data_IF_451635087824
#
_entry.id   IF_451635087824
#
_cell.length_a   1.000
_cell.length_b   1.000
_cell.length_c   1.000
_cell.angle_alpha   90.00
_cell.angle_beta   90.00
_cell.angle_gamma   90.00
#
_symmetry.space_group_name_H-M   'P 1'
#
loop_
_entity.id
_entity.type
_entity.pdbx_description
1 polymer ?
#
# COMPACT_ATOMS: atom_id res chain seq x y z
N UNK A 1 -34.00 -39.30 -11.20
CA UNK A 1 -33.08 -39.23 -11.94
C UNK A 1 -33.24 -37.87 -12.20
N UNK A 2 -32.36 -37.17 -11.49
CA UNK A 2 -31.64 -35.53 -11.34
C UNK A 2 -31.21 -34.97 -12.21
N UNK A 3 -31.92 -33.94 -12.92
CA UNK A 3 -31.04 -33.17 -13.48
C UNK A 3 -30.53 -32.27 -12.84
N UNK A 4 -29.26 -31.81 -12.68
CA UNK A 4 -27.92 -31.06 -12.09
C UNK A 4 -27.65 -29.71 -13.17
N UNK A 5 -28.06 -28.78 -12.41
CA UNK A 5 -27.55 -27.28 -12.81
C UNK A 5 -26.07 -27.12 -13.00
N UNK A 6 -25.82 -26.33 -14.17
CA UNK A 6 -24.25 -26.52 -14.55
C UNK A 6 -23.95 -24.91 -13.67
N UNK A 7 -23.08 -25.14 -13.47
CA UNK A 7 -22.15 -24.15 -12.29
C UNK A 7 -21.14 -23.80 -13.57
N UNK A 8 -20.79 -22.47 -14.26
CA UNK A 8 -20.01 -22.28 -14.88
C UNK A 8 -18.84 -21.34 -14.07
N UNK A 9 -17.73 -21.70 -13.90
CA UNK A 9 -16.24 -21.64 -13.61
C UNK A 9 -15.79 -21.18 -15.04
N UNK A 10 -15.50 -19.47 -14.55
CA UNK A 10 -14.43 -18.80 -15.31
C UNK A 10 -13.73 -18.77 -15.12
N UNK A 11 -12.24 -20.03 -15.60
CA UNK A 11 -11.13 -19.60 -14.80
C UNK A 11 -10.00 -18.49 -16.32
N UNK A 12 -9.90 -17.69 -14.78
CA UNK A 12 -8.74 -16.71 -15.60
C UNK A 12 -7.54 -17.06 -16.04
N UNK A 13 -7.31 -17.42 -17.64
CA UNK A 13 -5.77 -17.93 -18.25
C UNK A 13 -5.09 -16.82 -18.36
N UNK A 14 -4.08 -16.97 -17.09
CA UNK A 14 -2.80 -15.89 -17.47
C UNK A 14 -2.24 -16.86 -19.03
N UNK A 15 -2.12 -15.85 -19.50
CA UNK A 15 -1.29 -16.40 -21.09
C UNK A 15 -0.17 -16.82 -20.85
N UNK A 16 0.08 -18.10 -20.82
CA UNK A 16 1.54 -18.88 -20.98
C UNK A 16 1.84 -18.43 -21.83
N UNK A 17 3.07 -18.32 -22.85
CA UNK A 17 3.67 -18.39 -23.97
C UNK A 17 3.72 -19.67 -24.86
N UNK A 18 3.54 -19.42 -25.60
CA UNK A 18 3.20 -20.71 -26.30
C UNK A 18 5.12 -21.48 -26.69
N UNK A 19 4.90 -22.67 -26.25
CA UNK A 19 6.18 -23.66 -26.50
C UNK A 19 6.83 -22.96 -28.13
N UNK A 20 8.04 -22.67 -27.37
CA UNK A 20 9.44 -22.33 -28.10
C UNK A 20 10.72 -23.19 -28.29
N UNK A 21 11.60 -22.40 -29.07
CA UNK A 21 12.82 -23.57 -28.94
C UNK A 21 13.60 -21.98 -28.57
N UNK A 22 14.78 -22.32 -27.38
CA UNK A 22 14.76 -21.49 -26.64
C UNK A 22 16.61 -21.55 -26.78
N UNK A 23 17.67 -20.77 -26.98
CA UNK A 23 19.07 -21.03 -27.58
C UNK A 23 19.83 -20.55 -26.60
N UNK A 24 20.87 -20.91 -26.19
CA UNK A 24 22.07 -20.72 -25.55
C UNK A 24 23.34 -19.75 -26.05
N UNK A 25 24.17 -19.72 -25.52
CA UNK A 25 25.39 -18.89 -26.20
C UNK A 25 26.14 -19.99 -26.58
N UNK A 26 26.36 -21.24 -26.60
CA UNK A 26 26.25 -22.67 -27.09
C UNK A 26 25.81 -23.24 -28.54
N UNK A 27 25.16 -22.51 -28.98
CA UNK A 27 23.99 -23.27 -29.73
C UNK A 27 23.01 -24.33 -29.57
N UNK A 28 22.92 -24.22 -28.34
CA UNK A 28 22.00 -25.61 -27.65
C UNK A 28 20.80 -24.78 -27.76
N UNK A 29 19.48 -25.77 -27.75
CA UNK A 29 18.46 -25.53 -27.73
C UNK A 29 17.63 -26.15 -27.32
N UNK A 30 16.60 -25.60 -26.43
CA UNK A 30 15.57 -26.39 -25.80
C UNK A 30 14.68 -26.01 -26.02
N UNK A 31 13.28 -26.78 -26.29
CA UNK A 31 11.61 -26.40 -25.85
C UNK A 31 11.45 -26.16 -24.83
N UNK A 32 10.91 -25.02 -24.50
CA UNK A 32 9.95 -24.53 -23.29
C UNK A 32 9.37 -23.30 -23.43
N UNK A 33 8.38 -23.41 -22.56
CA UNK A 33 7.84 -22.32 -22.81
C UNK A 33 7.88 -20.99 -21.68
N UNK A 34 8.12 -19.73 -22.09
CA UNK A 34 8.42 -19.06 -21.02
C UNK A 34 7.10 -18.33 -20.47
N UNK A 35 7.23 -18.66 -18.54
CA UNK A 35 6.18 -18.16 -17.78
C UNK A 35 6.28 -16.84 -17.19
N UNK A 36 7.70 -16.24 -17.36
CA UNK A 36 7.65 -14.37 -17.11
C UNK A 36 9.46 -14.24 -16.58
N UNK A 37 9.66 -13.36 -15.81
CA UNK A 37 11.38 -13.04 -15.88
C UNK A 37 11.09 -12.78 -14.28
N UNK A 38 12.02 -13.38 -13.44
CA UNK A 38 12.50 -13.27 -12.38
C UNK A 38 14.11 -12.68 -12.14
N UNK A 39 14.15 -11.11 -11.76
CA UNK A 39 15.06 -10.48 -12.21
C UNK A 39 15.75 -10.60 -13.42
N UNK A 40 17.06 -10.93 -13.57
CA UNK A 40 17.84 -11.11 -14.73
C UNK A 40 17.51 -12.53 -15.32
N UNK A 41 16.80 -13.55 -15.16
CA UNK A 41 16.46 -14.73 -14.99
C UNK A 41 15.27 -15.06 -16.38
N UNK A 42 14.99 -15.71 -17.59
CA UNK A 42 13.41 -15.80 -17.99
C UNK A 42 13.02 -17.59 -16.61
N UNK A 43 11.94 -17.44 -16.90
CA UNK A 43 11.93 -18.79 -16.20
C UNK A 43 10.59 -19.54 -17.23
N UNK A 44 11.24 -20.84 -17.25
CA UNK A 44 11.18 -21.75 -18.17
C UNK A 44 10.23 -22.67 -17.93
N UNK A 45 9.09 -23.41 -18.59
CA UNK A 45 8.54 -24.33 -18.43
C UNK A 45 8.66 -25.24 -19.44
N UNK A 46 9.32 -26.40 -19.01
CA UNK A 46 10.06 -27.80 -20.28
C UNK A 46 8.97 -28.70 -20.03
N UNK A 47 8.33 -29.01 -21.31
CA UNK A 47 7.89 -30.55 -21.88
C UNK A 47 7.40 -30.95 -20.66
N UNK A 48 8.22 -31.29 -19.40
CA UNK A 48 7.68 -32.03 -18.25
C UNK A 48 6.96 -31.67 -17.22
N UNK A 49 7.00 -29.84 -17.54
CA UNK A 49 6.17 -29.15 -16.64
C UNK A 49 7.50 -28.95 -15.55
N UNK A 50 8.67 -29.28 -15.33
CA UNK A 50 9.44 -28.33 -15.27
C UNK A 50 9.76 -26.95 -15.11
N UNK A 51 9.91 -26.45 -13.93
CA UNK A 51 9.92 -24.89 -14.05
C UNK A 51 12.07 -24.80 -13.77
N UNK A 52 12.41 -24.03 -14.55
CA UNK A 52 14.07 -23.47 -14.08
C UNK A 52 14.09 -22.26 -14.84
N UNK A 53 14.99 -21.27 -13.60
CA UNK A 53 14.69 -20.16 -13.82
C UNK A 53 16.46 -20.24 -15.16
N UNK A 54 16.36 -19.73 -15.92
CA UNK A 54 17.44 -19.30 -17.04
C UNK A 54 18.38 -18.06 -16.98
N UNK A 55 19.66 -17.86 -17.13
CA UNK A 55 19.70 -16.43 -16.87
C UNK A 55 20.00 -15.57 -18.03
N UNK A 56 19.69 -14.25 -18.24
CA UNK A 56 19.58 -13.87 -19.82
C UNK A 56 20.78 -13.74 -20.62
N UNK A 57 21.94 -13.31 -19.62
CA UNK A 57 23.44 -13.75 -20.18
C UNK A 57 23.50 -15.04 -20.73
N UNK A 58 23.06 -16.11 -20.32
CA UNK A 58 23.36 -16.90 -20.80
C UNK A 58 22.53 -17.44 -22.41
N UNK A 59 21.62 -16.68 -22.62
CA UNK A 59 20.88 -16.64 -24.04
C UNK A 59 21.45 -16.34 -24.83
N UNK A 60 21.33 -16.71 -26.17
CA UNK A 60 21.52 -15.85 -27.25
C UNK A 60 21.14 -14.77 -27.82
N UNK A 61 21.46 -13.72 -28.07
CA UNK A 61 20.81 -12.17 -28.54
C UNK A 61 19.45 -12.57 -28.37
N UNK A 62 18.94 -13.33 -29.60
CA UNK A 62 18.07 -12.89 -29.79
C UNK A 62 16.52 -13.56 -28.86
N UNK A 63 17.39 -15.01 -27.89
CA UNK A 63 15.98 -15.15 -26.95
C UNK A 63 16.19 -14.60 -25.99
N UNK A 64 16.63 -13.77 -25.60
CA UNK A 64 17.59 -12.52 -24.58
C UNK A 64 16.35 -11.14 -24.90
N UNK A 65 16.24 -11.41 -25.98
CA UNK A 65 16.15 -9.65 -26.69
C UNK A 65 14.39 -10.30 -26.37
N UNK A 66 13.80 -11.62 -26.74
CA UNK A 66 12.75 -11.97 -26.90
C UNK A 66 12.37 -12.21 -25.40
N UNK A 67 13.23 -12.43 -24.64
CA UNK A 67 12.27 -12.64 -23.04
C UNK A 67 11.72 -11.19 -22.85
N UNK A 68 12.58 -10.20 -22.92
CA UNK A 68 12.13 -8.60 -22.54
C UNK A 68 11.22 -8.16 -23.62
N UNK A 69 11.16 -8.39 -24.56
CA UNK A 69 9.72 -8.15 -25.05
C UNK A 69 9.02 -8.65 -24.86
N UNK A 70 8.71 -9.64 -24.68
CA UNK A 70 7.35 -10.43 -23.52
C UNK A 70 7.17 -10.21 -22.11
N UNK A 71 8.25 -9.29 -21.59
CA UNK A 71 8.10 -8.70 -20.50
C UNK A 71 7.61 -7.12 -20.64
N UNK A 72 7.18 -6.50 -21.77
CA UNK A 72 6.60 -5.63 -22.06
C UNK A 72 5.44 -5.46 -22.94
N UNK A 73 5.58 -6.90 -23.67
CA UNK A 73 3.82 -7.16 -24.19
C UNK A 73 2.94 -7.64 -23.19
N UNK A 74 3.32 -8.51 -22.48
CA UNK A 74 2.73 -9.06 -21.10
C UNK A 74 2.10 -8.09 -19.99
N UNK A 75 2.65 -6.75 -19.92
CA UNK A 75 1.53 -5.18 -19.55
C UNK A 75 1.17 -4.94 -20.56
N UNK A 76 0.95 -5.04 -21.69
CA UNK A 76 0.51 -4.43 -22.95
C UNK A 76 -1.20 -5.33 -22.68
N UNK A 77 -1.56 -6.60 -22.27
CA UNK A 77 -2.68 -7.66 -22.43
C UNK A 77 -3.21 -7.25 -21.05
N UNK A 78 -2.84 -6.28 -20.65
CA UNK A 78 -4.38 -5.96 -19.16
C UNK A 78 -4.17 -4.50 -18.44
N UNK A 79 -4.00 -3.86 -19.64
CA UNK A 79 -4.14 -2.30 -19.64
C UNK A 79 -6.02 -1.88 -20.13
N UNK A 80 -6.99 -2.36 -18.76
CA UNK A 80 -7.99 -1.28 -19.48
C UNK A 80 -7.86 -0.23 -19.68
N UNK A 81 -8.02 0.16 -20.80
CA UNK A 81 -9.15 1.78 -20.81
C UNK A 81 -7.82 2.56 -21.16
N UNK A 82 -7.14 3.40 -22.31
CA UNK A 82 -6.52 4.57 -22.64
C UNK A 82 -7.23 5.32 -22.48
N UNK A 83 -7.16 6.55 -21.21
CA UNK A 83 -7.90 7.74 -21.04
C UNK A 83 -6.32 8.12 -21.48
N UNK A 84 -6.78 9.86 -22.31
CA UNK A 84 -5.87 11.26 -22.66
C UNK A 84 -4.96 11.23 -21.83
N UNK A 85 -3.65 11.72 -22.84
CA UNK A 85 -3.03 12.80 -21.10
C UNK A 85 -3.84 14.21 -21.59
N UNK A 86 -4.24 14.58 -20.67
CA UNK A 86 -4.73 16.06 -20.40
C UNK A 86 -5.40 16.56 -18.96
N UNK A 87 -5.26 16.68 -18.00
CA UNK A 87 -6.06 16.96 -16.85
C UNK A 87 -6.02 16.00 -16.25
N UNK A 88 -5.74 15.30 -14.35
CA UNK A 88 -6.35 14.23 -14.04
C UNK A 88 -7.54 14.73 -13.81
N UNK A 89 -8.71 14.08 -14.38
CA UNK A 89 -10.27 13.58 -13.54
C UNK A 89 -9.74 13.38 -12.24
N UNK A 90 -9.94 13.60 -11.33
CA UNK A 90 -10.01 12.07 -9.67
C UNK A 90 -10.53 11.08 -10.62
N UNK A 91 -9.62 9.74 -10.13
CA UNK A 91 -10.20 8.68 -9.96
C UNK A 91 -11.46 8.28 -8.84
N UNK A 92 -12.75 8.47 -9.63
CA UNK A 92 -13.50 8.23 -8.96
C UNK A 92 -13.47 7.50 -7.80
N UNK A 93 -14.87 7.69 -7.07
CA UNK A 93 -15.44 6.43 -6.09
C UNK A 93 -15.19 4.97 -6.47
N UNK A 94 -13.94 4.40 -6.49
CA UNK A 94 -14.42 3.14 -6.45
C UNK A 94 -14.64 1.87 -5.58
N UNK A 95 -15.51 0.79 -5.53
CA UNK A 95 -16.04 -0.02 -4.55
C UNK A 95 -16.14 -1.09 -5.33
N UNK A 96 -16.12 -1.54 -6.71
CA UNK A 96 -16.44 -2.42 -7.75
C UNK A 96 -15.36 -3.28 -8.31
N UNK A 97 -14.36 -2.10 -8.13
CA UNK A 97 -12.92 -2.65 -8.90
C UNK A 97 -12.68 -3.93 -8.10
N UNK A 98 -11.79 -5.10 -9.07
CA UNK A 98 -11.27 -5.88 -8.50
C UNK A 98 -10.08 -5.53 -7.62
N UNK A 99 -9.39 -6.59 -6.61
CA UNK A 99 -8.52 -5.87 -5.65
C UNK A 99 -7.13 -5.68 -6.37
N UNK A 100 -5.97 -4.87 -6.60
CA UNK A 100 -4.85 -4.74 -7.75
C UNK A 100 -4.26 -5.81 -6.95
N UNK A 101 -3.57 -6.68 -8.07
CA UNK A 101 -2.37 -7.59 -7.95
C UNK A 101 -1.09 -6.48 -7.40
N UNK A 102 -0.45 -5.73 -7.96
CA UNK A 102 0.27 -4.94 -8.43
C UNK A 102 0.20 -3.47 -8.62
N UNK A 103 0.61 -2.81 -8.13
CA UNK A 103 0.30 -0.84 -8.30
C UNK A 103 1.73 -0.25 -8.82
N UNK A 104 1.85 0.42 -9.61
CA UNK A 104 3.12 0.54 -10.03
C UNK A 104 2.57 2.20 -11.13
N UNK A 105 3.45 3.06 -10.08
CA UNK A 105 3.74 4.33 -10.58
C UNK A 105 4.87 4.54 -11.78
N UNK A 106 4.42 4.42 -13.06
CA UNK A 106 5.39 3.85 -13.68
C UNK A 106 5.92 5.29 -14.33
N UNK A 107 5.74 6.42 -14.16
CA UNK A 107 5.84 7.66 -15.01
C UNK A 107 7.49 8.06 -13.70
N UNK A 108 7.79 9.24 -14.35
CA UNK A 108 9.11 10.49 -14.03
C UNK A 108 8.43 11.38 -13.43
N UNK A 109 8.12 11.55 -12.33
CA UNK A 109 6.96 13.12 -11.72
C UNK A 109 7.67 14.33 -12.58
N UNK A 110 6.98 14.68 -13.47
CA UNK A 110 7.42 16.03 -13.75
C UNK A 110 7.56 17.07 -12.32
N UNK A 111 8.22 17.87 -12.35
CA UNK A 111 8.13 18.82 -10.87
C UNK A 111 8.57 20.35 -11.30
N UNK A 112 7.30 20.86 -11.30
CA UNK A 112 7.28 22.67 -11.32
C UNK A 112 7.40 23.29 -9.85
N UNK A 113 8.47 24.51 -10.26
CA UNK A 113 8.91 25.07 -9.38
C UNK A 113 8.36 26.08 -9.02
N UNK A 114 7.10 26.45 -8.28
CA UNK A 114 6.43 27.86 -8.30
C UNK A 114 7.15 28.79 -7.84
N UNK A 115 7.67 28.60 -6.52
CA UNK A 115 8.21 30.25 -5.62
C UNK A 115 9.60 29.33 -5.47
N UNK A 116 10.40 29.92 -5.39
CA UNK A 116 11.99 30.66 -4.53
C UNK A 116 12.02 31.26 -4.21
N UNK A 117 11.71 32.00 -2.63
CA UNK A 117 12.06 32.93 -1.73
C UNK A 117 12.67 32.55 -0.80
N UNK A 118 13.95 33.25 -0.69
CA UNK A 118 14.88 32.89 -0.08
C UNK A 118 14.89 33.46 1.22
N UNK A 119 14.19 35.37 1.28
CA UNK A 119 14.11 35.80 2.13
C UNK A 119 13.16 35.16 3.18
N UNK A 120 12.02 34.56 2.42
CA UNK A 120 10.99 34.15 3.57
C UNK A 120 11.19 32.94 3.91
N UNK A 121 12.69 32.00 3.23
CA UNK A 121 12.51 30.77 3.01
C UNK A 121 11.33 29.85 3.29
N UNK A 122 10.85 30.42 1.87
CA UNK A 122 9.73 29.41 0.74
C UNK A 122 10.24 29.05 -0.15
N UNK A 123 10.29 27.81 -0.81
CA UNK A 123 10.26 27.12 -1.91
C UNK A 123 9.27 26.01 -1.88
N UNK A 124 8.60 26.36 -3.13
CA UNK A 124 7.69 25.86 -3.36
C UNK A 124 7.56 24.92 -4.68
N UNK A 125 7.42 23.47 -4.53
CA UNK A 125 7.73 22.84 -5.30
C UNK A 125 6.04 21.72 -5.92
N UNK A 126 5.90 21.47 -7.11
CA UNK A 126 4.41 20.72 -7.07
C UNK A 126 4.86 19.61 -8.10
N UNK A 127 4.45 17.99 -7.84
CA UNK A 127 4.05 17.19 -8.42
C UNK A 127 2.61 17.38 -9.25
N UNK A 128 2.28 16.20 -10.22
CA UNK A 128 1.28 15.72 -10.79
C UNK A 128 -0.20 16.00 -8.82
N UNK A 129 -0.15 15.42 -8.16
CA UNK A 129 -0.83 15.60 -7.69
C UNK A 129 -0.92 16.31 -5.87
N UNK A 130 0.60 16.52 -5.83
CA UNK A 130 0.97 17.16 -4.53
C UNK A 130 1.80 18.60 -5.12
N UNK A 131 1.69 19.29 -3.50
CA UNK A 131 2.11 20.71 -3.15
C UNK A 131 3.37 20.24 -2.25
N UNK A 132 5.13 21.14 -2.06
CA UNK A 132 5.71 20.40 -1.03
C UNK A 132 6.04 22.49 -1.03
N UNK A 133 5.82 22.39 0.09
CA UNK A 133 6.54 23.74 0.60
C UNK A 133 7.69 23.41 1.69
N UNK A 134 9.12 23.92 1.08
CA UNK A 134 10.15 23.74 1.85
C UNK A 134 10.67 25.21 2.30
N UNK A 135 11.38 25.14 3.16
CA UNK A 135 12.20 25.90 4.47
C UNK A 135 13.75 26.20 3.66
N UNK A 136 13.79 25.42 2.71
CA UNK A 136 15.18 25.25 2.34
C UNK A 136 14.95 24.95 0.50
N UNK A 137 15.84 25.35 0.18
CA UNK A 137 16.10 24.72 -1.47
C UNK A 137 16.92 23.91 -1.99
N UNK A 138 15.81 23.04 -2.82
CA UNK A 138 15.84 21.34 -3.10
C UNK A 138 16.02 22.10 -4.31
N UNK A 139 17.20 20.96 -5.23
CA UNK A 139 17.00 20.82 -6.58
C UNK A 139 15.69 20.03 -7.11
N UNK A 140 15.55 20.25 -8.24
CA UNK A 140 14.32 19.62 -9.05
C UNK A 140 14.49 17.85 -8.92
N UNK A 141 15.58 17.60 -9.20
CA UNK A 141 16.34 16.16 -8.71
C UNK A 141 16.54 15.47 -7.22
N UNK A 142 16.63 16.19 -6.10
CA UNK A 142 15.77 15.78 -4.96
C UNK A 142 14.49 15.43 -4.95
N UNK A 143 13.52 17.05 -5.01
CA UNK A 143 12.23 17.03 -5.21
C UNK A 143 11.70 15.56 -6.04
N UNK A 144 12.13 15.79 -7.30
CA UNK A 144 11.32 14.18 -7.77
C UNK A 144 12.14 12.87 -7.24
N UNK A 145 13.23 12.60 -6.53
CA UNK A 145 13.54 11.75 -6.19
C UNK A 145 12.61 11.03 -4.92
N UNK A 146 12.25 12.09 -4.05
CA UNK A 146 10.85 12.04 -2.99
C UNK A 146 9.77 11.44 -3.40
N UNK A 147 9.45 12.69 -4.22
CA UNK A 147 8.19 12.69 -5.00
C UNK A 147 7.42 11.41 -5.52
N UNK A 148 8.22 10.31 -5.81
CA UNK A 148 7.63 9.31 -6.84
C UNK A 148 6.78 8.23 -5.47
N UNK A 149 7.77 8.17 -4.51
CA UNK A 149 6.70 7.36 -3.23
C UNK A 149 5.44 8.00 -2.90
N UNK A 150 5.37 9.88 -3.42
CA UNK A 150 3.91 10.28 -2.77
C UNK A 150 3.53 10.08 -3.92
N UNK A 151 3.31 10.20 -5.16
CA UNK A 151 2.86 9.98 -6.31
C UNK A 151 2.00 8.28 -6.33
N UNK A 152 3.03 7.39 -5.85
CA UNK A 152 3.34 5.70 -5.88
C UNK A 152 2.20 5.71 -4.68
N UNK A 153 1.96 6.44 -3.51
CA UNK A 153 0.97 5.79 -2.75
C UNK A 153 -0.37 6.48 -3.03
N UNK A 154 -0.72 7.80 -3.78
CA UNK A 154 -1.40 8.42 -4.09
C UNK A 154 -2.18 7.26 -4.96
N UNK A 155 -1.25 6.56 -6.16
CA UNK A 155 -2.32 5.78 -7.09
C UNK A 155 -2.53 4.74 -6.39
N UNK A 156 -1.51 3.80 -4.74
CA UNK A 156 -2.30 2.99 -4.12
C UNK A 156 -3.64 3.23 -3.61
N UNK A 157 -3.90 3.82 -3.32
CA UNK A 157 -5.30 4.32 -1.85
C UNK A 157 -6.37 4.65 -3.28
N UNK A 158 -6.11 5.43 -4.17
CA UNK A 158 -6.85 5.66 -5.17
C UNK A 158 -7.20 4.37 -6.01
N UNK A 159 -6.71 3.29 -6.34
CA UNK A 159 -6.26 1.82 -7.25
C UNK A 159 -7.46 1.37 -5.70
N UNK A 160 -6.95 1.21 -4.81
CA UNK A 160 -8.08 0.15 -3.81
C UNK A 160 -9.72 0.40 -3.61
N UNK A 161 -10.15 -0.86 -4.25
CA UNK A 161 -11.88 -0.86 -4.36
C UNK A 161 -12.57 -0.44 -2.45
N UNK A 162 -11.90 0.49 -1.95
CA UNK A 162 -12.24 1.06 -0.90
C UNK A 162 -12.83 2.35 -0.73
N UNK A 163 -12.64 3.29 -1.77
CA UNK A 163 -13.01 4.77 -1.64
C UNK A 163 -12.13 5.23 -0.72
N UNK A 164 -10.49 4.74 -0.64
CA UNK A 164 -9.58 5.93 0.00
C UNK A 164 -9.26 7.18 -1.09
N UNK A 165 -10.38 7.60 -0.93
CA UNK A 165 -11.05 9.63 -1.59
C UNK A 165 -10.37 10.76 -1.65
N UNK A 166 -9.75 10.40 -0.22
CA UNK A 166 -9.91 11.96 0.86
C UNK A 166 -9.01 12.77 0.52
N UNK A 167 -8.20 13.63 1.75
CA UNK A 167 -7.20 14.82 1.53
C UNK A 167 -8.26 15.67 1.04
N UNK A 168 -8.16 16.94 1.63
CA UNK A 168 -8.51 18.41 1.20
C UNK A 168 -7.48 18.68 0.48
N UNK A 169 -7.67 19.38 -0.75
CA UNK A 169 -6.78 20.30 -1.63
C UNK A 169 -6.51 21.38 -1.86
N UNK A 170 -5.70 21.95 -1.91
CA UNK A 170 -5.39 23.81 -1.93
C UNK A 170 -5.25 24.37 -3.67
N UNK A 171 -5.92 24.57 -4.33
CA UNK A 171 -5.28 25.10 -5.78
C UNK A 171 -5.36 23.80 -6.38
N UNK A 172 -6.34 22.64 -5.89
CA UNK A 172 -6.22 20.89 -7.03
C UNK A 172 -4.79 20.16 -5.77
N UNK A 173 -3.83 20.46 -5.01
CA UNK A 173 -3.00 20.01 -4.91
C UNK A 173 -3.03 19.90 -3.09
N UNK A 174 -2.59 18.42 -3.13
CA UNK A 174 -2.45 17.56 -1.34
C UNK A 174 -1.34 18.46 -0.59
N UNK A 175 -1.24 18.48 0.20
CA UNK A 175 0.07 19.63 0.65
C UNK A 175 0.74 18.93 1.67
N UNK A 176 1.95 19.16 1.46
CA UNK A 176 3.03 18.80 2.30
C UNK A 176 4.13 19.90 2.69
N UNK A 177 4.26 19.62 3.77
CA UNK A 177 5.39 20.90 4.61
C UNK A 177 6.72 19.97 4.97
N UNK A 178 7.90 20.73 4.13
CA UNK A 178 8.80 19.56 4.21
C UNK A 178 9.76 20.97 5.28
N UNK A 179 10.59 20.21 6.46
CA UNK A 179 11.38 20.93 7.08
C UNK A 179 12.74 20.30 7.24
N UNK A 180 14.14 21.52 7.24
CA UNK A 180 15.50 21.13 7.07
C UNK A 180 15.84 20.79 8.34
N UNK A 181 14.75 21.12 9.38
CA UNK A 181 15.37 20.97 10.88
C UNK A 181 14.68 20.12 11.47
N UNK A 182 14.99 19.07 12.56
CA UNK A 182 13.63 18.40 13.18
C UNK A 182 13.36 19.24 14.27
N UNK A 183 13.61 20.48 15.09
CA UNK A 183 13.03 21.04 15.98
C UNK A 183 11.80 22.24 14.91
N UNK A 184 12.44 22.60 13.73
CA UNK A 184 11.26 23.52 12.96
C UNK A 184 10.01 22.84 12.93
N UNK A 185 10.57 21.39 12.32
CA UNK A 185 8.93 20.42 12.35
C UNK A 185 8.20 19.95 13.62
N UNK A 186 9.05 19.94 15.10
CA UNK A 186 8.53 19.58 16.27
C UNK A 186 7.49 21.01 16.33
N UNK A 187 7.65 22.04 16.45
CA UNK A 187 7.61 23.85 16.68
C UNK A 187 6.44 23.95 15.44
N UNK A 188 6.31 23.42 14.24
CA UNK A 188 5.04 23.28 13.58
C UNK A 188 3.64 22.31 14.02
N UNK A 189 4.04 21.43 15.32
CA UNK A 189 3.18 20.90 15.52
C UNK A 189 3.61 18.93 15.01
N UNK A 190 4.92 19.02 14.95
CA UNK A 190 5.08 17.45 14.72
C UNK A 190 5.26 16.87 16.24
N UNK A 191 5.12 15.55 16.34
CA UNK A 191 5.78 14.80 17.93
C UNK A 191 7.02 14.45 17.53
N UNK A 192 7.33 14.62 18.82
CA UNK A 192 9.47 14.60 18.60
C UNK A 192 10.40 13.54 18.83
N UNK A 193 9.36 12.52 17.88
CA UNK A 193 9.72 11.28 17.73
C UNK A 193 9.89 10.78 16.43
N UNK A 194 8.46 11.03 15.61
CA UNK A 194 8.08 10.91 14.57
C UNK A 194 8.80 10.82 13.53
N UNK A 195 8.84 10.36 12.54
CA UNK A 195 9.00 10.22 11.17
C UNK A 195 8.34 11.40 9.93
N UNK A 196 6.90 11.74 10.35
CA UNK A 196 6.32 12.51 9.69
C UNK A 196 4.81 12.67 10.75
N UNK A 197 3.99 13.56 10.32
CA UNK A 197 2.38 12.91 11.13
C UNK A 197 1.51 13.67 9.91
N UNK A 198 0.53 13.45 9.57
CA UNK A 198 -0.49 13.94 8.69
C UNK A 198 -1.38 14.96 9.80
N UNK A 199 -1.40 16.29 9.71
CA UNK A 199 -2.33 16.92 10.09
C UNK A 199 -3.75 17.17 9.82
N UNK A 200 -4.50 16.60 10.53
CA UNK A 200 -6.15 16.73 9.78
C UNK A 200 -6.78 17.86 10.09
N UNK A 201 -6.73 18.80 11.01
CA UNK A 201 -7.22 20.25 11.16
C UNK A 201 -7.25 21.24 9.51
N UNK A 202 -5.60 20.86 9.07
CA UNK A 202 -5.30 21.43 7.80
C UNK A 202 -5.04 20.63 6.67
N UNK A 203 -5.06 19.10 6.68
CA UNK A 203 -4.72 17.95 5.64
C UNK A 203 -3.48 18.64 5.35
N UNK A 204 -2.76 18.64 6.11
CA UNK A 204 -1.46 18.66 5.73
C UNK A 204 -0.58 17.38 6.37
N UNK A 205 0.45 17.12 5.54
CA UNK A 205 1.69 15.80 6.11
C UNK A 205 2.84 17.05 5.97
N UNK A 206 3.24 16.71 7.78
CA UNK A 206 5.13 17.30 7.85
C UNK A 206 5.89 16.60 7.61
N UNK A 207 6.75 16.88 7.37
CA UNK A 207 8.09 16.09 7.11
C UNK A 207 9.53 16.58 7.50
N UNK A 208 10.15 16.02 8.33
CA UNK A 208 11.60 16.43 8.54
C UNK A 208 12.23 15.67 7.36
N UNK A 209 13.24 16.44 6.34
CA UNK A 209 13.85 15.99 5.43
C UNK A 209 14.91 14.85 5.47
N UNK A 210 15.06 14.80 7.02
CA UNK A 210 15.66 13.71 7.38
C UNK A 210 15.53 12.01 7.23
N UNK A 211 13.57 12.08 7.45
CA UNK A 211 12.81 10.88 7.25
C UNK A 211 12.48 11.03 5.60
N UNK A 212 13.15 11.73 4.69
CA UNK A 212 13.03 11.42 3.30
C UNK A 212 14.19 11.05 2.57
N UNK A 213 15.41 10.64 3.44
CA UNK A 213 16.91 10.85 3.47
C UNK A 213 17.41 11.94 2.69
N UNK A 214 16.66 12.87 3.07
CA UNK A 214 17.08 14.13 2.46
C UNK A 214 18.34 14.51 3.46
N UNK A 215 19.63 14.76 3.11
CA UNK A 215 20.59 15.32 3.72
C UNK A 215 21.08 16.24 3.38
N UNK A 216 22.11 17.29 3.98
CA UNK A 216 23.14 18.00 3.33
C UNK A 216 23.97 17.71 2.65
N UNK A 217 24.76 18.30 1.56
CA UNK A 217 26.05 18.10 0.84
C UNK A 217 26.62 18.98 0.39
N UNK A 218 27.81 19.74 0.62
CA UNK A 218 28.09 21.22 0.47
C UNK A 218 27.14 21.98 0.92
N UNK A 219 26.72 23.02 -0.01
CA UNK A 219 25.77 24.00 -0.27
C UNK A 219 24.61 23.35 -0.89
N UNK A 220 24.64 22.40 -0.70
CA UNK A 220 23.12 21.60 -1.14
C UNK A 220 23.03 20.83 -0.60
N UNK A 221 21.60 19.83 -1.58
CA UNK A 221 21.19 18.44 -0.96
C UNK A 221 21.25 17.18 -1.51
N UNK A 222 20.91 16.16 -0.86
CA UNK A 222 21.16 15.27 -1.74
C UNK A 222 20.44 13.89 -1.20
N UNK A 223 19.58 13.01 -2.04
CA UNK A 223 18.23 11.98 -1.23
C UNK A 223 19.42 10.89 -1.41
N UNK A 224 19.33 9.86 -0.04
CA UNK A 224 19.71 8.84 0.06
C UNK A 224 18.33 7.65 0.80
N UNK A 225 18.10 7.10 -0.50
CA UNK A 225 16.63 6.09 -0.69
C UNK A 225 17.27 5.35 0.59
N UNK A 226 18.36 4.86 0.68
CA UNK A 226 18.05 3.79 2.27
C UNK A 226 17.77 4.36 3.32
N UNK A 227 18.07 5.85 3.52
CA UNK A 227 17.67 6.35 4.92
C UNK A 227 16.08 6.80 4.99
N UNK A 228 15.37 6.49 3.75
CA UNK A 228 13.93 6.56 3.69
C UNK A 228 12.94 6.28 4.76
N UNK A 229 12.17 6.95 5.51
CA UNK A 229 11.10 6.46 6.58
C UNK A 229 9.98 5.79 5.87
N UNK A 230 10.00 4.70 6.10
CA UNK A 230 8.46 3.50 5.92
C UNK A 230 7.20 3.90 6.46
N UNK A 231 7.56 5.32 7.34
CA UNK A 231 6.13 5.80 8.06
C UNK A 231 5.65 6.78 7.03
N UNK A 232 5.91 7.21 5.99
CA UNK A 232 5.32 8.28 5.39
C UNK A 232 4.73 8.28 4.48
N UNK A 233 4.29 6.57 3.51
CA UNK A 233 3.07 6.00 3.11
C UNK A 233 1.93 5.61 4.31
N UNK A 234 2.30 5.81 5.75
CA UNK A 234 1.11 5.77 6.77
C UNK A 234 0.59 7.07 6.97
N UNK A 235 1.68 8.30 6.99
CA UNK A 235 1.00 9.60 6.96
C UNK A 235 0.33 9.76 5.52
N UNK A 236 0.64 9.59 5.00
CA UNK A 236 -0.29 9.40 3.20
C UNK A 236 -1.72 8.83 3.13
N UNK A 237 -1.57 8.14 3.88
CA UNK A 237 -2.90 6.97 3.72
C UNK A 237 -3.47 8.14 4.89
N UNK A 238 -3.59 8.16 5.64
CA UNK A 238 -3.90 9.38 6.79
C UNK A 238 -4.49 10.24 6.20
N UNK A 239 -3.79 11.08 5.26
CA UNK A 239 -4.55 12.06 3.87
C UNK A 239 -5.47 11.85 3.24
N UNK A 240 -5.15 10.57 2.56
CA UNK A 240 -5.91 10.07 1.82
C UNK A 240 -7.44 9.47 1.99
N UNK A 241 -7.42 9.07 3.58
CA UNK A 241 -8.68 8.06 4.24
C UNK A 241 -10.10 9.42 3.62
N UNK A 242 -10.62 9.22 3.57
CA UNK A 242 -12.29 9.74 3.60
C UNK A 242 -12.94 10.07 5.35
N UNK A 243 -12.88 11.58 5.56
CA UNK A 243 -12.86 11.82 6.61
C UNK A 243 -14.54 10.98 7.68
N UNK A 244 -15.45 10.86 6.64
CA UNK A 244 -15.92 9.55 7.66
C UNK A 244 -15.73 8.32 8.19
N UNK A 245 -14.33 7.80 7.68
CA UNK A 245 -13.42 6.36 8.10
C UNK A 245 -12.96 6.81 9.60
N UNK A 246 -13.29 8.22 9.82
CA UNK A 246 -12.44 8.86 11.09
C UNK A 246 -13.66 9.09 12.18
N UNK A 247 -14.82 8.38 11.72
CA UNK A 247 -15.91 8.51 12.62
C UNK A 247 -16.07 7.24 13.48
N UNK A 248 -16.55 7.12 14.66
CA UNK A 248 -17.28 5.95 15.45
C UNK A 248 -17.01 4.64 14.01
N UNK A 249 -16.53 3.92 15.26
CA UNK A 249 -16.59 2.46 14.32
C UNK A 249 -15.46 2.13 13.39
N UNK A 250 -15.13 3.16 12.55
CA UNK A 250 -13.93 3.31 11.90
C UNK A 250 -12.55 4.09 12.19
N UNK A 251 -13.12 4.75 13.15
CA UNK A 251 -11.51 5.25 14.06
C UNK A 251 -10.49 4.46 14.68
N UNK A 252 -9.22 4.55 14.51
CA UNK A 252 -8.06 3.36 15.06
C UNK A 252 -8.46 2.10 14.67
N UNK A 253 -8.82 1.01 14.56
CA UNK A 253 -8.47 -0.01 14.35
C UNK A 253 -8.42 -0.35 12.89
N UNK A 254 -9.43 0.75 12.45
CA UNK A 254 -9.66 0.74 10.69
C UNK A 254 -8.61 1.77 10.09
N UNK A 255 -8.71 2.86 10.92
CA UNK A 255 -8.01 4.15 10.01
C UNK A 255 -6.19 3.89 9.86
N UNK A 256 -5.86 3.81 11.47
CA UNK A 256 -4.58 2.97 11.84
C UNK A 256 -4.33 1.91 11.23
N UNK A 257 -4.93 0.64 10.62
CA UNK A 257 -4.79 -0.61 9.82
C UNK A 257 -4.62 -0.32 8.60
N UNK A 258 -5.33 0.39 8.11
CA UNK A 258 -5.31 0.31 6.95
C UNK A 258 -3.89 1.17 6.23
N UNK A 259 -3.77 2.24 7.17
CA UNK A 259 -2.31 3.18 7.00
C UNK A 259 -1.13 1.82 7.14
N UNK A 260 -1.51 1.01 8.27
CA UNK A 260 -0.40 0.36 8.33
C UNK A 260 -0.26 -0.77 7.27
N UNK A 261 -1.95 -1.07 6.73
CA UNK A 261 -1.46 -2.27 5.18
C UNK A 261 -1.00 -1.25 4.28
N UNK A 262 -0.95 -0.65 4.31
CA UNK A 262 -0.46 0.32 2.88
C UNK A 262 1.26 0.59 3.17
N UNK A 263 1.63 0.49 4.55
CA UNK A 263 3.06 1.35 4.49
C UNK A 263 3.91 -0.07 4.84
N UNK A 264 3.17 -0.91 5.33
CA UNK A 264 3.95 -2.39 5.46
C UNK A 264 3.71 -3.24 4.07
N UNK A 265 2.74 -2.71 3.51
CA UNK A 265 3.02 -3.61 1.72
C UNK A 265 4.45 -3.18 1.00
N UNK A 266 5.11 -4.12 0.18
CA UNK A 266 6.52 -4.07 -0.18
C UNK A 266 6.29 -2.93 -1.13
N UNK A 267 7.31 -2.15 -0.84
CA UNK A 267 7.44 -1.12 -2.18
C UNK A 267 9.02 -1.18 -2.59
N UNK A 268 9.17 -0.85 -3.50
CA UNK A 268 10.21 -0.71 -4.68
C UNK A 268 10.02 -0.02 -5.64
N UNK A 269 11.00 1.21 -5.94
CA UNK A 269 10.91 2.13 -6.94
C UNK A 269 9.88 2.37 -7.24
N UNK A 270 8.83 3.06 -6.81
CA UNK A 270 7.52 3.58 -7.24
C UNK A 270 6.39 2.37 -7.81
N UNK A 271 6.56 1.34 -7.24
CA UNK A 271 6.04 -0.20 -7.41
C UNK A 271 5.50 -0.95 -5.71
N UNK A 272 4.24 -1.05 -5.77
CA UNK A 272 3.81 -2.07 -4.72
C UNK A 272 3.04 -2.82 -4.82
N UNK A 273 3.71 -4.55 -3.96
CA UNK A 273 3.27 -5.52 -4.95
C UNK A 273 2.14 -5.52 -3.61
N UNK A 274 0.74 -5.64 -4.20
CA UNK A 274 0.00 -6.11 -3.18
C UNK A 274 -0.61 -7.43 -3.09
N UNK A 275 -0.45 -8.49 -3.58
CA UNK A 275 -0.90 -9.40 -4.06
C UNK A 275 0.25 -10.25 -3.15
N UNK A 276 -0.64 -11.22 -2.55
CA UNK A 276 0.33 -12.60 -1.54
C UNK A 276 1.38 -11.93 -0.65
N UNK A 277 1.23 -10.74 -0.16
CA UNK A 277 1.76 -9.31 0.79
C UNK A 277 1.73 -10.20 2.51
N UNK A 278 1.01 -11.37 2.89
CA UNK A 278 0.47 -11.93 3.71
C UNK A 278 1.93 -12.10 5.06
N UNK A 279 3.05 -12.30 4.30
CA UNK A 279 4.23 -12.85 5.00
C UNK A 279 4.11 -11.38 5.75
N UNK A 280 4.82 -10.77 4.90
CA UNK A 280 5.43 -9.35 5.29
C UNK A 280 3.86 -9.09 6.32
N UNK A 281 2.83 -8.90 6.10
CA UNK A 281 2.09 -8.74 7.56
C UNK A 281 2.07 -9.12 8.28
N UNK A 282 2.41 -10.20 8.60
CA UNK A 282 2.63 -11.66 10.12
C UNK A 282 3.74 -11.14 10.09
N UNK A 283 5.21 -11.13 9.31
CA UNK A 283 6.51 -10.48 10.07
C UNK A 283 6.44 -9.48 10.53
N UNK A 284 6.01 -8.26 9.92
CA UNK A 284 5.50 -7.28 10.29
C UNK A 284 4.96 -7.03 11.85
N UNK A 285 3.83 -7.33 12.33
CA UNK A 285 2.86 -7.22 13.40
C UNK A 285 3.19 -8.38 14.55
N UNK A 286 4.08 -9.77 14.10
CA UNK A 286 4.80 -10.46 14.94
C UNK A 286 6.29 -10.01 15.41
N UNK A 287 6.80 -9.60 14.56
CA UNK A 287 8.30 -9.62 14.48
C UNK A 287 8.77 -8.21 14.54
N UNK A 288 9.97 -7.98 14.11
CA UNK A 288 10.83 -6.82 13.18
C UNK A 288 10.27 -6.51 11.85
N UNK A 289 9.52 -6.95 11.32
CA UNK A 289 9.00 -7.07 9.44
C UNK A 289 10.44 -7.89 9.02
N UNK A 290 9.90 -8.18 7.56
CA UNK A 290 10.65 -8.87 6.70
C UNK A 290 12.11 -8.00 6.74
N UNK A 291 12.74 -7.24 7.15
CA UNK A 291 14.05 -6.55 6.70
C UNK A 291 14.85 -6.71 8.51
N UNK A 292 13.61 -6.98 9.35
CA UNK A 292 14.47 -6.88 10.73
C UNK A 292 15.02 -5.58 11.62
N UNK A 293 13.96 -4.51 11.16
CA UNK A 293 13.83 -3.20 11.57
C UNK A 293 12.00 -2.81 11.59
N UNK A 294 11.91 -2.57 12.18
CA UNK A 294 10.26 -1.29 12.54
C UNK A 294 9.55 -2.13 12.66
N UNK A 295 9.08 -3.55 12.89
CA UNK A 295 7.93 -4.36 12.76
C UNK A 295 7.24 -4.12 14.34
N UNK A 296 6.15 -4.33 14.68
CA UNK A 296 5.26 -4.35 16.26
C UNK A 296 5.53 -5.37 17.01
N UNK A 297 6.80 -6.61 16.24
CA UNK A 297 7.10 -7.12 17.68
C UNK A 297 6.29 -7.66 18.70
N UNK A 298 5.14 -8.07 18.09
CA UNK A 298 3.80 -8.66 19.37
C UNK A 298 4.07 -9.80 19.54
N UNK A 299 4.87 -10.72 19.04
CA UNK A 299 4.92 -12.56 19.22
C UNK A 299 3.84 -12.85 18.39
N UNK A 300 3.89 -14.57 18.65
CA UNK A 300 2.72 -14.99 17.33
C UNK A 300 1.30 -15.52 18.46
N UNK A 301 1.86 -15.26 20.06
CA UNK A 301 0.16 -15.34 20.76
C UNK A 301 0.32 -13.81 21.49
N UNK A 302 -1.23 -13.56 20.33
CA UNK A 302 -1.33 -11.98 20.50
C UNK A 302 -3.39 -11.83 21.40
N UNK A 303 -3.02 -11.03 22.90
CA UNK A 303 -3.87 -11.16 23.40
C UNK A 303 -4.89 -9.65 23.52
N UNK A 304 -6.16 -9.47 23.19
CA UNK A 304 -6.70 -8.34 22.83
C UNK A 304 -7.83 -8.34 23.44
N UNK A 305 -8.71 -7.34 24.09
CA UNK A 305 -9.90 -7.00 24.58
C UNK A 305 -10.82 -7.99 23.58
N UNK A 306 -11.69 -8.06 24.18
CA UNK A 306 -13.09 -8.01 23.31
C UNK A 306 -13.18 -7.50 21.71
N UNK A 307 -13.52 -8.01 20.81
CA UNK A 307 -13.66 -7.13 19.48
C UNK A 307 -14.53 -6.13 19.15
N UNK A 308 -15.42 -6.01 19.84
CA UNK A 308 -16.50 -5.01 20.15
C UNK A 308 -15.64 -3.96 20.79
N UNK A 309 -15.15 -4.03 21.97
CA UNK A 309 -14.28 -3.18 22.59
C UNK A 309 -12.83 -2.79 21.74
N UNK A 310 -12.59 -3.48 21.46
CA UNK A 310 -11.33 -2.71 20.57
C UNK A 310 -11.86 -1.93 19.42
N UNK A 311 -12.71 -2.55 18.74
CA UNK A 311 -13.32 -2.21 17.49
C UNK A 311 -14.20 -0.41 17.30
N UNK A 312 -14.56 -0.37 19.03
CA UNK A 312 -14.82 1.13 19.72
C UNK A 312 -14.53 1.73 20.80
N UNK A 313 -13.27 1.20 21.06
CA UNK A 313 -12.55 2.20 22.04
C UNK A 313 -12.26 3.61 20.96
N UNK A 314 -12.23 4.45 22.06
CA UNK A 314 -11.80 6.13 21.52
C UNK A 314 -10.52 6.04 21.23
N UNK A 315 -9.99 6.88 20.33
CA UNK A 315 -8.56 6.73 19.71
C UNK A 315 -7.92 7.17 20.82
N UNK A 316 -7.90 7.75 21.97
CA UNK A 316 -7.22 7.93 23.14
C UNK A 316 -7.02 7.00 23.63
N UNK A 317 -7.91 6.21 23.91
CA UNK A 317 -7.73 4.96 24.58
C UNK A 317 -6.74 3.92 23.93
N UNK A 318 -7.17 4.04 22.11
CA UNK A 318 -6.07 3.22 21.25
C UNK A 318 -4.78 3.74 21.40
N UNK A 319 -4.57 4.61 21.39
CA UNK A 319 -3.36 5.58 21.41
C UNK A 319 -2.53 4.63 23.03
N UNK A 320 -2.89 4.25 23.91
CA UNK A 320 -2.79 4.02 25.23
C UNK A 320 -1.48 2.42 25.20
N UNK A 321 -2.22 1.59 24.30
CA UNK A 321 -1.06 0.79 23.91
C UNK A 321 -0.65 0.74 22.11
N UNK A 322 0.01 1.88 21.63
CA UNK A 322 0.37 1.90 20.35
C UNK A 322 0.51 0.65 19.26
N UNK A 323 1.44 0.17 20.23
CA UNK A 323 2.03 -1.23 19.52
C UNK A 323 1.49 -2.12 18.95
N UNK A 324 0.28 -2.46 20.11
CA UNK A 324 -0.42 -3.29 20.43
C UNK A 324 -1.47 -3.34 19.41
N UNK A 325 -2.56 -2.19 19.56
CA UNK A 325 -2.92 -1.53 18.90
C UNK A 325 -2.82 -1.60 16.80
N UNK A 326 -1.73 -1.00 16.77
CA UNK A 326 -1.61 -1.21 15.32
C UNK A 326 -1.53 -2.10 14.43
N UNK A 327 -0.42 -3.08 15.31
CA UNK A 327 -0.49 -4.27 14.99
C UNK A 327 -1.35 -4.80 15.20
N UNK A 328 -2.40 -5.28 15.83
CA UNK A 328 -3.75 -5.75 15.76
C UNK A 328 -4.78 -4.93 14.48
N UNK A 329 -4.89 -3.72 14.62
CA UNK A 329 -5.30 -2.84 13.64
C UNK A 329 -5.33 -3.08 12.23
N UNK A 330 -3.84 -3.85 11.95
CA UNK A 330 -3.55 -4.46 10.54
C UNK A 330 -3.51 -5.74 10.31
N UNK A 331 -3.18 -6.63 11.45
CA UNK A 331 -4.30 -7.73 11.54
C UNK A 331 -5.95 -7.95 10.78
N UNK A 332 -6.29 -7.32 11.97
CA UNK A 332 -8.19 -7.26 11.50
C UNK A 332 -8.65 -6.43 10.09
N UNK A 333 -7.80 -5.54 9.87
CA UNK A 333 -8.11 -4.98 8.94
C UNK A 333 -7.60 -5.70 7.19
N UNK A 334 -6.31 -6.93 7.43
CA UNK A 334 -5.75 -7.25 6.64
C UNK A 334 -6.84 -8.55 6.19
N UNK A 335 -7.14 -9.41 7.60
CA UNK A 335 -8.86 -10.27 7.54
C UNK A 335 -9.81 -9.83 6.85
N UNK A 336 -10.18 -8.31 7.15
CA UNK A 336 -11.60 -8.10 6.16
C UNK A 336 -11.32 -7.70 4.52
N UNK A 337 -10.02 -7.38 4.24
CA UNK A 337 -9.11 -7.04 2.81
C UNK A 337 -9.19 -8.40 2.50
N UNK A 338 -8.81 -9.77 2.82
CA UNK A 338 -7.97 -10.37 2.11
C UNK A 338 -8.60 -11.93 2.55
N UNK A 339 -9.48 -12.21 3.72
CA UNK A 339 -9.37 -13.46 4.28
C UNK A 339 -11.18 -13.39 4.48
N UNK A 340 -11.73 -12.68 5.14
CA UNK A 340 -12.79 -12.76 5.33
C UNK A 340 -13.86 -13.43 3.77
N UNK A 341 -15.20 -14.04 4.01
CA UNK A 341 -15.73 -15.11 3.33
C UNK A 341 -15.05 -15.31 2.50
N UNK A 342 -15.19 -14.66 1.06
CA UNK A 342 -14.27 -15.41 -0.11
C UNK A 342 -13.05 -14.05 -0.66
N UNK A 343 -12.61 -13.46 0.27
CA UNK A 343 -11.47 -13.00 0.04
C UNK A 343 -11.44 -11.85 -0.60
N UNK A 344 -13.30 -11.25 -1.05
CA UNK A 344 -13.20 -10.27 -2.26
C UNK A 344 -13.65 -9.29 -1.51
N UNK A 345 -13.05 -8.48 -0.39
CA UNK A 345 -13.55 -7.65 0.97
C UNK A 345 -14.95 -7.00 0.91
N UNK A 346 -16.11 -7.97 0.59
CA UNK A 346 -17.23 -7.35 0.21
C UNK A 346 -18.05 -6.97 1.43
N UNK A 347 -17.68 -7.33 2.69
CA UNK A 347 -18.41 -6.84 4.10
C UNK A 347 -17.87 -5.44 4.25
N UNK A 348 -16.42 -5.28 4.60
CA UNK A 348 -15.83 -4.36 4.85
C UNK A 348 -15.82 -3.02 3.69
N UNK A 349 -16.07 -3.08 2.08
CA UNK A 349 -17.02 -2.29 1.93
C UNK A 349 -18.21 -2.15 1.79
N UNK A 350 -19.15 -2.80 2.32
CA UNK A 350 -20.37 -2.30 2.88
C UNK A 350 -20.25 -1.26 4.16
N UNK A 351 -19.54 -2.03 5.18
CA UNK A 351 -19.43 -1.09 6.15
C UNK A 351 -18.78 0.56 6.04
N UNK A 352 -17.51 0.31 4.65
CA UNK A 352 -17.13 1.78 4.54
C UNK A 352 -18.54 2.73 3.77
N UNK A 353 -19.14 2.05 3.15
CA UNK A 353 -20.42 2.69 2.46
C UNK A 353 -21.19 3.03 3.56
N UNK A 354 -21.54 2.62 4.53
CA UNK A 354 -22.50 3.24 5.48
C UNK A 354 -21.73 4.35 6.20
N UNK A 355 -20.47 4.26 6.80
CA UNK A 355 -19.47 5.53 7.16
C UNK A 355 -19.77 6.50 6.15
N UNK A 356 -19.93 6.24 5.09
CA UNK A 356 -19.67 7.45 4.29
C UNK A 356 -21.39 8.07 4.07
N UNK A 357 -22.32 6.98 4.01
CA UNK A 357 -23.66 7.31 4.25
C UNK A 357 -24.27 8.04 5.43
N UNK A 358 -23.35 8.28 6.07
CA UNK A 358 -23.60 8.55 7.87
C UNK A 358 -23.58 8.01 8.89
N UNK A 359 -23.49 6.71 8.50
CA UNK A 359 -23.73 5.90 9.86
C UNK A 359 -22.73 5.60 10.70
N UNK A 360 -22.59 5.49 11.92
CA UNK A 360 -20.97 5.43 12.93
C UNK A 360 -21.28 4.51 14.07
N UNK A 361 -20.61 3.80 14.68
CA UNK A 361 -20.39 3.27 15.84
C UNK A 361 -20.69 1.78 15.42
N UNK A 362 -21.52 1.50 16.70
CA UNK A 362 -22.50 -0.44 16.42
C UNK A 362 -23.05 0.04 14.98
N UNK A 363 -23.88 0.70 14.96
CA UNK A 363 -24.79 0.96 13.53
C UNK A 363 -24.17 0.42 12.50
N UNK A 364 -22.99 1.34 11.91
CA UNK A 364 -21.71 0.76 11.05
C UNK A 364 -21.58 -0.85 10.96
N UNK A 365 -20.72 -1.09 12.36
CA UNK A 365 -20.14 -2.51 12.51
C UNK A 365 -21.44 -3.20 12.13
N UNK A 366 -22.37 -3.25 12.11
CA UNK A 366 -23.62 -4.15 11.76
C UNK A 366 -23.96 -4.63 10.83
N UNK A 367 -23.19 -3.42 9.81
CA UNK A 367 -23.11 -3.89 8.27
C UNK A 367 -21.60 -4.56 8.32
N UNK A 368 -20.98 -4.39 8.49
CA UNK A 368 -19.20 -5.26 8.62
C UNK A 368 -19.63 -6.61 9.31
N UNK A 369 -20.87 -6.78 10.48
CA UNK A 369 -21.10 -7.84 10.84
C UNK A 369 -21.81 -8.80 9.56
N UNK A 370 -22.54 -8.58 9.20
CA UNK A 370 -23.48 -9.13 7.87
C UNK A 370 -24.22 -10.22 8.96
N UNK A 371 -24.63 -10.04 10.01
CA UNK A 371 -25.89 -11.18 10.96
C UNK A 371 -24.78 -12.08 11.69
N UNK A 372 -23.37 -11.93 11.99
CA UNK A 372 -22.72 -12.40 12.82
C UNK A 372 -22.60 -11.62 14.01
N UNK A 373 -22.53 -12.54 15.00
CA UNK A 373 -22.59 -12.07 16.84
C UNK A 373 -20.77 -11.75 16.44
N UNK A 374 -20.52 -10.66 17.39
CA UNK A 374 -19.06 -10.02 17.35
C UNK A 374 -18.33 -12.27 18.27
N UNK A 375 -18.67 -12.51 18.72
CA UNK A 375 -18.05 -14.19 19.36
C UNK A 375 -18.06 -14.93 17.73
N UNK A 376 -18.85 -14.81 17.20
CA UNK A 376 -18.78 -15.39 15.79
C UNK A 376 -17.61 -14.87 15.12
N UNK A 377 -17.36 -13.65 14.74
CA UNK A 377 -16.36 -12.92 13.93
C UNK A 377 -14.81 -12.87 14.60
N UNK A 378 -14.54 -13.15 15.94
CA UNK A 378 -13.68 -13.33 17.27
C UNK A 378 -13.20 -14.90 16.68
N UNK A 379 -14.13 -15.70 16.44
CA UNK A 379 -13.70 -17.69 16.36
C UNK A 379 -12.93 -17.29 14.77
N UNK A 380 -13.88 -17.00 14.04
CA UNK A 380 -13.46 -16.67 12.47
C UNK A 380 -11.93 -15.66 12.14
N UNK A 381 -11.98 -14.98 12.86
CA UNK A 381 -10.97 -14.29 12.93
C UNK A 381 -9.14 -14.65 13.43
N UNK A 382 -9.47 -15.20 14.58
CA UNK A 382 -8.83 -16.07 15.31
C UNK A 382 -8.42 -17.80 14.58
N UNK A 383 -9.42 -18.52 13.92
CA UNK A 383 -9.00 -19.50 13.12
C UNK A 383 -8.46 -19.33 11.80
N UNK A 384 -8.61 -18.07 11.06
CA UNK A 384 -8.02 -17.38 10.06
C UNK A 384 -6.66 -17.41 9.62
N UNK A 385 -5.79 -16.50 11.33
CA UNK A 385 -4.94 -16.01 11.63
C UNK A 385 -4.24 -17.08 12.15
N UNK A 386 -4.82 -18.53 12.62
CA UNK A 386 -3.94 -19.55 12.97
C UNK A 386 -3.49 -20.72 12.23
N UNK A 387 -3.93 -20.57 11.52
CA UNK A 387 -4.20 -21.20 10.05
C UNK A 387 -2.58 -20.72 9.43
N UNK A 388 -2.26 -19.25 9.74
CA UNK A 388 -0.85 -18.47 9.47
C UNK A 388 -0.16 -18.62 10.35
N UNK A 389 0.10 -19.34 11.56
CA UNK A 389 0.88 -19.18 12.29
C UNK A 389 0.79 -18.19 13.62
N UNK A 390 -0.41 -17.10 13.60
CA UNK A 390 -1.13 -15.99 14.62
C UNK A 390 -1.84 -16.50 15.55
N UNK A 391 -1.99 -16.72 16.68
CA UNK A 391 -2.69 -16.85 17.81
C UNK A 391 -3.66 -15.81 18.37
N UNK A 392 -4.61 -15.48 17.85
CA UNK A 392 -5.28 -14.13 18.42
C UNK A 392 -6.38 -14.86 19.51
N UNK A 393 -6.25 -14.12 20.68
CA UNK A 393 -7.33 -14.23 21.58
C UNK A 393 -7.81 -13.18 21.79
N UNK A 394 -9.44 -13.54 22.13
CA UNK A 394 -10.01 -12.31 22.72
C UNK A 394 -10.77 -12.12 24.08
N UNK A 395 -10.64 -11.44 24.46
CA UNK A 395 -10.82 -11.29 26.18
C UNK A 395 -12.52 -11.30 26.31
N UNK A 396 -12.97 -11.72 27.30
CA UNK A 396 -14.53 -11.06 26.96
C UNK A 396 -15.19 -9.72 27.12
N UNK A 397 -15.99 -9.78 26.13
CA UNK A 397 -16.65 -8.03 26.11
C UNK A 397 -17.04 -7.82 27.28
N UNK A 398 -17.27 -6.48 27.41
CA UNK A 398 -17.64 -6.12 29.12
C UNK A 398 -18.69 -4.82 27.86
#
# INVERSE_FOLDING_TARGET
MRLLIHVLFLAGFAHAGEMRSWTDLRDRSIEARMLGMEGESVILELKDGRKVPFPLAKLCAADAEFARSQENEGDAGKAATTQDPAGLQEPGLSFDAPWPDRIKYGEDPEITVVEEDAEKKRFIYESANYRYTSDVRLSKTVVKGFAVMFEATYLFCRSLPIGLDGGKRTDGKLQIRLFEKFNDYVDAGGPPSSAGVFQGRDAHVLVPLTSLGVRPVGDGYMLDRDKSSKTLPHELTHQLTAEAYFEPGGMGWFTEGIAEYIAVTPYRSGAYSVRNNHRDIIDYATGYGSKGNGGRALGTEIQLPGLKTFMLQSYQSFLEKTQLNYGAGLLITYYFLQMDGDGDAKRIKQFLKALRDGTTGEEALAALLDGRTFEQLETEVTKAWKRRGVELTFGAGK
#
